data_IF_378870729427
#
_entry.id   IF_378870729427
#
_cell.length_a   1.000
_cell.length_b   1.000
_cell.length_c   1.000
_cell.angle_alpha   90.00
_cell.angle_beta   90.00
_cell.angle_gamma   90.00
#
_symmetry.space_group_name_H-M   'P 1'
#
loop_
_entity.id
_entity.type
_entity.pdbx_description
1 polymer ?
#
# COMPACT_ATOMS: atom_id res chain seq x y z
N UNK A 1 33.93 -68.12 15.57
CA UNK A 1 33.85 -68.61 13.89
C UNK A 1 33.05 -67.68 13.01
N UNK A 2 34.01 -66.98 11.79
CA UNK A 2 34.04 -67.56 10.61
C UNK A 2 32.57 -67.69 9.84
N UNK A 3 32.17 -67.13 8.79
CA UNK A 3 32.59 -66.02 8.00
C UNK A 3 31.02 -65.46 7.06
N UNK A 4 31.31 -64.77 6.20
CA UNK A 4 31.04 -64.47 4.83
C UNK A 4 31.62 -63.31 4.17
N UNK A 5 32.37 -63.21 3.43
CA UNK A 5 32.50 -62.14 2.43
C UNK A 5 31.34 -61.92 1.28
N UNK A 6 31.54 -61.10 0.72
CA UNK A 6 31.26 -60.92 -0.95
C UNK A 6 31.66 -59.58 -1.38
N UNK A 7 33.51 -59.33 -2.01
CA UNK A 7 33.81 -57.85 -2.71
C UNK A 7 32.77 -57.63 -4.25
N UNK A 8 32.89 -56.73 -4.57
CA UNK A 8 33.14 -56.23 -5.91
C UNK A 8 32.55 -54.49 -5.93
N UNK A 9 33.21 -53.30 -6.12
CA UNK A 9 33.80 -53.11 -7.30
C UNK A 9 32.81 -51.97 -8.28
N UNK A 10 32.84 -51.09 -8.88
CA UNK A 10 34.05 -50.17 -9.04
C UNK A 10 33.47 -48.85 -9.23
N UNK A 11 34.20 -47.55 -8.55
CA UNK A 11 34.69 -46.11 -9.47
C UNK A 11 33.72 -45.40 -10.39
N UNK A 12 33.55 -43.91 -9.81
CA UNK A 12 33.84 -43.29 -11.02
C UNK A 12 34.01 -41.76 -10.16
N UNK A 13 34.92 -40.78 -10.67
CA UNK A 13 35.24 -39.73 -9.49
C UNK A 13 34.57 -38.81 -10.63
N UNK A 14 33.77 -37.30 -9.76
CA UNK A 14 33.38 -36.32 -10.40
C UNK A 14 34.40 -35.19 -9.31
N UNK A 15 35.57 -34.80 -9.99
CA UNK A 15 35.95 -33.43 -9.91
C UNK A 15 35.07 -32.10 -9.54
N UNK A 16 35.30 -30.92 -8.57
CA UNK A 16 34.59 -30.09 -9.25
C UNK A 16 35.79 -28.86 -9.12
N UNK A 17 35.62 -28.37 -10.56
CA UNK A 17 36.81 -27.45 -10.75
C UNK A 17 36.19 -25.73 -10.62
N UNK A 18 36.89 -25.21 -10.40
CA UNK A 18 36.73 -23.48 -9.89
C UNK A 18 36.98 -23.01 -11.49
N UNK A 19 35.79 -22.42 -11.75
CA UNK A 19 36.13 -21.72 -13.12
C UNK A 19 34.97 -19.94 -12.74
N UNK A 20 35.96 -19.01 -13.16
CA UNK A 20 35.62 -17.44 -12.81
C UNK A 20 34.25 -16.97 -13.75
N UNK A 21 33.77 -15.94 -12.95
CA UNK A 21 32.88 -15.13 -12.85
C UNK A 21 32.98 -14.06 -12.65
N UNK A 22 33.72 -13.39 -13.05
CA UNK A 22 34.01 -11.94 -13.25
C UNK A 22 33.13 -10.88 -14.30
N UNK A 23 32.05 -10.65 -14.28
CA UNK A 23 31.47 -9.46 -15.21
C UNK A 23 31.67 -8.50 -14.60
N UNK A 24 32.67 -6.93 -15.27
CA UNK A 24 32.74 -6.07 -15.02
C UNK A 24 31.13 -5.34 -15.46
N UNK A 25 30.66 -4.61 -14.67
CA UNK A 25 29.68 -3.36 -15.26
C UNK A 25 30.07 -2.15 -13.74
N UNK A 26 30.65 -0.69 -14.49
CA UNK A 26 30.85 0.15 -13.92
C UNK A 26 29.80 0.61 -13.44
N UNK A 27 29.66 1.66 -12.28
CA UNK A 27 28.35 2.26 -12.06
C UNK A 27 28.28 2.77 -10.40
N UNK A 28 29.01 4.01 -10.03
CA UNK A 28 28.78 4.95 -9.32
C UNK A 28 28.54 4.99 -7.89
N UNK A 29 29.29 5.18 -7.06
CA UNK A 29 29.47 4.70 -5.21
C UNK A 29 28.95 6.25 -4.97
N UNK A 30 27.87 6.40 -4.20
CA UNK A 30 27.38 7.59 -3.11
C UNK A 30 27.45 8.98 -3.78
N UNK A 31 26.10 9.31 -2.81
CA UNK A 31 26.22 10.14 -1.42
C UNK A 31 24.82 9.39 -0.64
N UNK A 32 25.26 9.26 0.70
CA UNK A 32 25.22 9.69 2.05
C UNK A 32 23.48 9.33 2.44
N UNK A 33 23.71 8.47 4.14
CA UNK A 33 22.66 8.41 4.57
C UNK A 33 22.56 9.32 6.03
N UNK A 34 21.90 10.34 5.46
CA UNK A 34 21.78 11.26 6.13
C UNK A 34 20.40 12.36 5.92
N UNK A 35 19.19 12.02 6.17
CA UNK A 35 17.86 12.80 6.14
C UNK A 35 16.90 12.00 7.62
N UNK A 36 17.35 12.65 8.82
CA UNK A 36 16.05 12.22 9.65
C UNK A 36 14.83 13.09 9.60
N UNK A 37 14.26 12.76 8.07
CA UNK A 37 13.14 13.58 8.71
C UNK A 37 11.80 12.68 7.47
N UNK A 38 10.62 12.83 8.72
CA UNK A 38 9.21 13.00 8.17
C UNK A 38 9.04 11.51 8.63
N UNK A 39 7.76 11.69 9.16
CA UNK A 39 6.94 10.37 9.69
C UNK A 39 6.34 9.26 8.55
N UNK A 40 6.57 9.24 7.35
CA UNK A 40 6.22 7.89 6.66
C UNK A 40 7.43 7.89 5.72
N UNK A 41 8.09 6.89 6.07
CA UNK A 41 9.22 6.57 4.92
C UNK A 41 9.01 5.95 3.92
N UNK A 42 8.02 5.25 3.45
CA UNK A 42 7.43 4.40 2.61
C UNK A 42 6.98 5.36 1.63
N UNK A 43 6.61 6.33 1.46
CA UNK A 43 5.65 7.01 0.62
C UNK A 43 7.21 7.74 -0.02
N UNK A 44 8.31 7.57 -0.08
CA UNK A 44 9.80 8.11 -0.51
C UNK A 44 10.23 6.64 -1.17
N UNK A 45 9.51 5.61 -1.15
CA UNK A 45 10.20 3.88 -2.42
C UNK A 45 8.84 4.74 -3.54
N UNK A 46 9.59 4.71 -4.78
CA UNK A 46 8.74 4.70 -6.09
C UNK A 46 7.62 3.89 -5.92
N UNK A 47 7.32 2.45 -5.61
CA UNK A 47 5.86 2.52 -4.97
C UNK A 47 5.08 2.65 -4.22
N UNK A 48 5.31 3.38 -3.19
CA UNK A 48 4.36 3.92 -2.32
C UNK A 48 3.65 5.22 -3.00
N UNK A 49 4.39 5.95 -3.51
CA UNK A 49 3.61 7.01 -4.15
C UNK A 49 2.43 6.72 -5.38
N UNK A 50 3.03 5.61 -6.23
CA UNK A 50 2.62 4.79 -7.36
C UNK A 50 1.61 4.65 -7.06
N UNK A 51 1.54 3.54 -5.60
CA UNK A 51 -0.25 3.20 -5.61
C UNK A 51 -0.80 4.28 -5.23
N UNK A 52 -0.88 5.16 -4.02
CA UNK A 52 -1.63 5.91 -3.58
C UNK A 52 -2.15 6.80 -4.99
N UNK A 53 -1.57 6.91 -5.99
CA UNK A 53 -2.05 7.95 -6.97
C UNK A 53 -2.59 7.26 -7.59
N UNK A 54 -2.61 5.90 -7.81
CA UNK A 54 -3.68 4.78 -8.60
C UNK A 54 -5.46 4.35 -7.46
N UNK A 55 -4.68 4.24 -6.23
CA UNK A 55 -6.13 4.67 -5.37
C UNK A 55 -6.85 5.77 -5.47
N UNK A 56 -6.08 7.06 -4.98
CA UNK A 56 -6.83 8.45 -5.33
C UNK A 56 -7.82 8.05 -6.62
N UNK A 57 -6.88 8.09 -7.81
CA UNK A 57 -8.05 8.04 -9.10
C UNK A 57 -8.83 7.11 -8.99
N UNK A 58 -8.59 5.86 -8.09
CA UNK A 58 -9.87 4.92 -8.01
C UNK A 58 -11.48 4.75 -6.89
N UNK A 59 -10.88 5.82 -6.23
CA UNK A 59 -12.05 6.70 -5.46
C UNK A 59 -12.54 7.60 -6.27
N UNK A 60 -12.03 8.36 -7.11
CA UNK A 60 -12.50 9.31 -7.64
C UNK A 60 -12.01 11.19 -7.40
N UNK A 61 -12.96 11.46 -8.06
CA UNK A 61 -12.16 13.47 -8.10
C UNK A 61 -12.69 13.79 -6.43
N UNK A 62 -13.94 13.74 -6.08
CA UNK A 62 -14.77 14.14 -4.77
C UNK A 62 -14.01 13.30 -3.72
N UNK A 63 -13.84 12.34 -3.58
CA UNK A 63 -12.80 11.57 -2.22
C UNK A 63 -11.49 12.16 -2.26
N UNK A 64 -10.64 11.59 -3.64
CA UNK A 64 -9.45 12.21 -3.57
C UNK A 64 -9.42 13.74 -3.19
N UNK A 65 -9.64 14.78 -3.59
CA UNK A 65 -9.87 16.34 -3.41
C UNK A 65 -10.17 16.54 -1.72
N UNK A 66 -10.99 15.64 -1.22
CA UNK A 66 -10.49 15.43 0.37
C UNK A 66 -9.13 15.14 0.93
N UNK A 67 -9.06 13.69 0.53
CA UNK A 67 -7.68 13.57 1.14
C UNK A 67 -6.50 14.54 0.34
N UNK A 68 -6.32 14.77 -0.23
CA UNK A 68 -5.20 16.02 -1.03
C UNK A 68 -5.15 17.14 -0.57
N UNK A 69 -6.47 17.63 0.44
CA UNK A 69 -6.59 18.87 1.35
C UNK A 69 -5.61 18.76 2.97
N UNK A 70 -5.68 17.33 2.95
CA UNK A 70 -4.72 17.32 3.92
C UNK A 70 -3.54 17.11 4.29
N UNK A 71 -2.88 17.09 2.61
CA UNK A 71 -1.70 16.96 2.44
C UNK A 71 -1.05 18.05 2.64
N UNK A 72 0.63 18.29 2.74
CA UNK A 72 1.87 19.25 2.55
C UNK A 72 1.50 19.33 1.01
N UNK A 73 2.23 20.37 0.52
CA UNK A 73 2.17 20.85 -0.72
C UNK A 73 3.52 19.64 -1.47
N UNK A 74 4.66 19.50 -0.88
CA UNK A 74 5.29 18.84 -1.60
C UNK A 74 4.54 17.06 -2.09
N UNK A 75 4.05 16.47 -0.69
CA UNK A 75 3.18 15.26 -1.37
C UNK A 75 2.38 15.07 -2.09
N UNK A 76 1.27 16.63 -2.25
CA UNK A 76 0.16 16.53 -3.35
C UNK A 76 1.10 16.79 -4.72
N UNK A 77 2.08 17.55 -4.72
CA UNK A 77 3.24 17.79 -6.13
C UNK A 77 3.48 15.77 -6.48
N UNK A 78 4.17 14.97 -5.18
CA UNK A 78 4.12 13.76 -5.93
C UNK A 78 3.06 12.70 -6.60
N UNK A 79 2.26 13.24 -5.71
CA UNK A 79 0.60 12.47 -5.82
C UNK A 79 0.35 12.49 -7.44
N UNK A 80 0.32 14.15 -7.90
CA UNK A 80 0.07 14.39 -9.08
C UNK A 80 0.91 14.36 -10.31
N UNK A 81 2.43 14.23 -9.60
CA UNK A 81 3.44 13.87 -10.93
C UNK A 81 2.98 12.28 -11.50
N UNK A 82 2.44 11.55 -10.62
CA UNK A 82 2.54 10.29 -10.71
C UNK A 82 0.79 9.37 -11.12
N UNK A 83 -0.31 10.85 -10.58
CA UNK A 83 -1.14 10.46 -11.53
C UNK A 83 -1.39 11.09 -12.96
N UNK A 84 -0.34 11.87 -13.40
CA UNK A 84 -0.43 12.71 -15.22
C UNK A 84 0.56 11.16 -15.99
N UNK A 85 1.30 10.28 -15.00
CA UNK A 85 1.76 9.01 -15.57
C UNK A 85 0.79 7.85 -16.07
N UNK A 86 -0.69 7.77 -15.40
CA UNK A 86 -1.40 6.78 -15.08
C UNK A 86 -2.24 7.38 -16.22
N UNK A 87 -2.52 6.63 -17.71
CA UNK A 87 -3.48 6.68 -18.63
C UNK A 87 -4.73 6.27 -18.47
N UNK A 88 -4.81 5.38 -18.12
CA UNK A 88 -6.50 4.81 -17.65
C UNK A 88 -6.51 3.11 -17.04
N UNK A 89 -6.91 3.24 -15.68
CA UNK A 89 -7.27 1.98 -14.68
C UNK A 89 -8.34 1.02 -15.03
N UNK A 90 -8.13 -0.01 -15.57
CA UNK A 90 -9.53 -0.77 -15.79
C UNK A 90 -10.43 -1.02 -15.05
N UNK A 91 -11.66 -1.35 -15.28
CA UNK A 91 -12.90 -2.30 -14.54
C UNK A 91 -11.93 -3.12 -13.30
N UNK A 92 -10.97 -3.92 -13.91
CA UNK A 92 -10.65 -5.08 -12.90
C UNK A 92 -9.56 -4.62 -12.36
N UNK A 93 -8.21 -3.69 -12.37
CA UNK A 93 -7.48 -2.89 -11.61
C UNK A 93 -8.19 -2.15 -10.68
N UNK A 94 -9.48 -1.28 -11.20
CA UNK A 94 -10.15 -0.57 -10.20
C UNK A 94 -10.21 -1.99 -8.94
N UNK A 95 -11.19 -3.03 -9.13
CA UNK A 95 -11.60 -3.56 -8.07
C UNK A 95 -10.30 -4.11 -7.46
N UNK A 96 -9.09 -4.28 -8.00
CA UNK A 96 -7.89 -5.11 -7.45
C UNK A 96 -7.13 -3.69 -6.47
N UNK A 97 -7.12 -2.48 -6.62
CA UNK A 97 -6.69 -1.42 -5.85
C UNK A 97 -7.36 -1.25 -4.53
N UNK A 98 -9.52 -1.44 -4.60
CA UNK A 98 -9.83 -0.85 -3.46
C UNK A 98 -9.89 -2.33 -2.36
N UNK A 99 -9.94 -3.46 -3.23
CA UNK A 99 -9.68 -4.65 -2.16
C UNK A 99 -8.10 -4.69 -1.71
N UNK A 100 -7.78 -4.48 -2.75
CA UNK A 100 -5.82 -4.37 -1.20
C UNK A 100 -5.99 -3.29 -0.29
N UNK A 101 -6.20 -2.16 -0.84
CA UNK A 101 -6.32 -1.20 0.57
C UNK A 101 -7.72 -1.51 1.47
N UNK A 102 -8.81 -2.49 1.19
CA UNK A 102 -9.46 -2.42 1.97
C UNK A 102 -9.13 -3.57 3.22
N UNK A 103 -8.28 -4.96 2.33
CA UNK A 103 -7.77 -5.78 2.78
C UNK A 103 -6.36 -4.93 3.82
N UNK A 104 -5.56 -4.36 3.67
CA UNK A 104 -4.23 -3.12 4.24
C UNK A 104 -5.52 -2.65 5.42
N UNK A 105 -6.53 -2.28 5.53
CA UNK A 105 -7.28 -1.90 7.03
C UNK A 105 -7.06 -2.96 8.26
N UNK A 106 -6.39 -2.53 9.29
CA UNK A 106 -6.43 -3.39 10.67
C UNK A 106 -7.89 -3.76 11.09
N UNK A 107 -7.95 -5.43 11.13
CA UNK A 107 -9.31 -5.52 11.43
C UNK A 107 -10.02 -5.63 12.52
N UNK A 108 -8.84 -4.68 13.91
CA UNK A 108 -9.12 -4.25 14.95
C UNK A 108 -9.06 -2.61 14.86
N UNK A 109 -9.31 -1.94 13.95
CA UNK A 109 -9.53 -0.63 14.10
C UNK A 109 -10.93 -0.46 14.49
N UNK A 110 -11.10 -0.03 15.75
CA UNK A 110 -12.58 0.12 16.37
C UNK A 110 -13.53 1.21 15.43
N UNK A 111 -14.50 0.80 14.88
CA UNK A 111 -15.28 1.66 14.42
C UNK A 111 -16.53 2.41 15.58
N UNK A 112 -16.37 3.60 15.99
CA UNK A 112 -16.92 4.23 16.82
C UNK A 112 -18.74 3.81 16.25
N UNK A 113 -19.74 3.62 16.77
CA UNK A 113 -21.43 3.79 16.55
C UNK A 113 -21.49 4.80 17.48
N UNK A 114 -23.06 4.65 17.65
CA UNK A 114 -23.77 5.31 18.73
C UNK A 114 -24.71 6.38 18.13
N UNK A 115 -25.37 7.23 19.13
CA UNK A 115 -25.92 8.30 18.77
C UNK A 115 -24.91 9.72 18.18
N UNK A 116 -24.29 9.99 18.48
CA UNK A 116 -23.31 10.55 18.14
C UNK A 116 -22.72 10.53 16.79
N UNK A 117 -22.09 9.53 16.43
CA UNK A 117 -21.63 9.01 15.21
C UNK A 117 -22.81 8.91 13.95
N UNK A 118 -24.31 8.67 14.34
CA UNK A 118 -25.26 8.73 13.35
C UNK A 118 -25.76 10.01 13.28
N UNK A 119 -25.31 11.19 14.59
CA UNK A 119 -25.44 12.47 14.49
C UNK A 119 -24.58 13.28 13.17
N UNK A 120 -23.13 12.89 13.36
CA UNK A 120 -22.48 12.95 12.28
C UNK A 120 -22.93 13.07 11.34
N UNK A 121 -22.91 12.13 10.59
CA UNK A 121 -23.41 11.14 9.25
C UNK A 121 -24.84 11.91 8.82
N UNK A 122 -25.52 12.24 9.51
CA UNK A 122 -26.71 13.11 9.67
C UNK A 122 -26.57 14.60 8.60
N UNK A 123 -26.01 15.04 9.80
CA UNK A 123 -25.48 16.46 10.00
C UNK A 123 -24.49 16.77 8.35
N UNK A 124 -23.62 15.84 8.02
CA UNK A 124 -22.86 16.03 7.09
C UNK A 124 -23.63 15.30 5.30
N UNK A 125 -24.97 14.80 5.47
CA UNK A 125 -25.38 14.23 4.63
C UNK A 125 -26.66 15.28 4.36
N UNK A 126 -27.42 15.90 5.73
CA UNK A 126 -28.40 17.42 5.07
C UNK A 126 -28.09 18.68 5.67
N UNK A 127 -26.80 18.84 6.62
CA UNK A 127 -26.84 19.95 7.44
C UNK A 127 -27.26 19.91 8.68
N UNK A 128 -27.13 20.43 9.58
CA UNK A 128 -27.41 20.71 11.14
C UNK A 128 -28.58 21.12 11.00
N UNK A 129 -29.76 21.85 10.64
CA UNK A 129 -30.99 22.55 10.48
C UNK A 129 -31.68 20.46 10.39
N UNK A 130 -31.47 19.87 9.35
CA UNK A 130 -32.15 19.17 8.92
C UNK A 130 -31.86 18.06 9.47
N UNK A 131 -30.49 17.33 10.24
CA UNK A 131 -30.70 16.68 11.09
C UNK A 131 -30.63 16.41 12.37
N UNK A 132 -31.26 17.73 12.98
CA UNK A 132 -32.01 18.42 14.30
C UNK A 132 -33.41 17.95 14.10
N UNK A 133 -33.76 18.27 12.56
CA UNK A 133 -35.20 17.57 12.94
C UNK A 133 -35.86 15.96 12.77
N UNK A 134 -34.70 15.96 12.68
CA UNK A 134 -34.40 14.21 12.21
C UNK A 134 -34.26 13.54 13.86
N UNK A 135 -33.41 13.80 14.21
CA UNK A 135 -33.70 13.55 15.75
C UNK A 135 -34.55 13.78 16.87
N UNK A 136 -35.07 15.28 16.60
CA UNK A 136 -36.33 15.19 17.48
C UNK A 136 -37.74 14.48 17.02
N UNK A 137 -37.73 14.60 16.35
CA UNK A 137 -38.91 13.22 15.56
C UNK A 137 -38.11 11.30 15.76
N UNK A 138 -36.96 11.24 16.20
CA UNK A 138 -37.07 9.95 16.71
C UNK A 138 -37.09 9.69 18.01
N UNK A 139 -36.78 11.19 18.71
CA UNK A 139 -36.99 11.14 20.52
C UNK A 139 -37.74 11.47 20.95
N UNK A 140 -39.19 12.09 20.09
CA UNK A 140 -40.29 12.08 20.43
C UNK A 140 -41.12 10.53 20.54
N UNK A 141 -40.96 9.78 20.52
CA UNK A 141 -41.69 8.25 19.90
C UNK A 141 -41.15 7.27 21.15
#
# INVERSE_FOLDING_TARGET
MKKSKKKATAQSNFDYTVGDTIEDNRGNQNPNPKSKSGLFPELQTSGGAKKAARLLLALGADDASRILQQLRENEVRVLIEEMTRIRFITVDEKREILDEFQNSIPADLPIEGGADAAREILVRSFGETKAEEIFDRLQSH
#
